data_IF_600843235332
#
_entry.id   IF_600843235332
#
_cell.length_a   1.000
_cell.length_b   1.000
_cell.length_c   1.000
_cell.angle_alpha   90.00
_cell.angle_beta   90.00
_cell.angle_gamma   90.00
#
_symmetry.space_group_name_H-M   'P 1'
#
loop_
_entity.id
_entity.type
_entity.pdbx_description
1 polymer ?
#
# COMPACT_ATOMS: atom_id res chain seq x y z
N UNK A 1 -17.68 -8.29 20.04
CA UNK A 1 -16.97 -9.35 19.48
C UNK A 1 -16.01 -9.47 19.97
N UNK A 2 -15.22 -10.59 19.03
CA UNK A 2 -13.52 -11.02 19.88
C UNK A 2 -12.64 -9.78 19.05
N UNK A 3 -11.71 -9.76 19.56
CA UNK A 3 -11.11 -8.51 18.53
C UNK A 3 -10.12 -9.19 17.77
N UNK A 4 -9.75 -8.88 16.65
CA UNK A 4 -8.59 -9.85 15.82
C UNK A 4 -7.33 -9.43 16.45
N UNK A 5 -6.23 -10.25 16.62
CA UNK A 5 -5.26 -11.11 17.08
C UNK A 5 -4.17 -10.52 16.24
N UNK A 6 -3.30 -9.54 16.12
CA UNK A 6 -2.49 -9.18 15.28
C UNK A 6 -0.98 -10.67 14.64
N UNK A 7 -1.05 -10.80 13.68
CA UNK A 7 -0.01 -11.63 13.35
C UNK A 7 1.46 -11.07 13.94
N UNK A 8 2.55 -12.39 13.94
CA UNK A 8 3.33 -11.59 14.55
C UNK A 8 4.54 -12.61 13.67
N UNK A 9 5.31 -11.50 13.39
CA UNK A 9 6.43 -11.33 12.74
C UNK A 9 7.74 -12.26 13.26
N UNK A 10 7.76 -13.47 12.93
CA UNK A 10 9.15 -14.29 12.75
C UNK A 10 10.08 -13.38 13.23
N UNK A 11 11.37 -13.65 13.70
CA UNK A 11 12.64 -12.98 14.53
C UNK A 11 13.87 -13.82 13.67
N UNK A 12 13.86 -13.15 12.59
CA UNK A 12 15.62 -14.05 12.04
C UNK A 12 16.51 -13.39 11.76
N UNK A 13 17.57 -13.14 12.76
CA UNK A 13 18.52 -12.14 12.71
C UNK A 13 19.63 -12.58 11.74
N UNK A 14 19.63 -11.32 10.89
CA UNK A 14 20.19 -10.75 9.51
C UNK A 14 21.58 -9.89 10.16
N UNK A 15 22.55 -10.10 10.67
CA UNK A 15 23.82 -8.30 10.09
C UNK A 15 24.28 -8.77 9.09
N UNK A 16 24.26 -7.65 9.05
CA UNK A 16 25.16 -7.07 8.06
C UNK A 16 25.88 -6.10 7.88
N UNK A 17 27.13 -5.61 7.75
CA UNK A 17 28.30 -5.28 8.13
C UNK A 17 28.36 -3.81 7.09
N UNK A 18 28.21 -2.78 7.71
CA UNK A 18 28.45 -1.59 6.57
C UNK A 18 29.24 -0.61 7.16
N UNK A 19 30.54 -0.16 6.66
CA UNK A 19 31.44 0.50 6.95
C UNK A 19 32.30 -0.05 8.00
N UNK A 20 31.89 -0.93 8.71
CA UNK A 20 33.38 -1.95 9.69
C UNK A 20 31.56 -1.92 10.79
N UNK A 21 30.86 -1.36 10.94
CA UNK A 21 29.34 -1.35 11.97
C UNK A 21 28.60 -2.49 11.65
N UNK A 22 28.31 -3.22 12.29
CA UNK A 22 27.13 -4.33 12.46
C UNK A 22 26.17 -3.33 12.69
N UNK A 23 25.35 -4.15 11.90
CA UNK A 23 23.73 -3.70 11.98
C UNK A 23 22.83 -5.11 11.84
N UNK A 24 22.00 -5.67 12.99
CA UNK A 24 21.05 -6.63 13.15
C UNK A 24 19.86 -6.36 13.03
N UNK A 25 19.33 -6.62 11.46
CA UNK A 25 18.02 -6.89 11.30
C UNK A 25 17.44 -8.32 11.43
N UNK A 26 16.20 -7.73 12.52
CA UNK A 26 15.57 -9.25 12.86
C UNK A 26 14.24 -10.34 11.75
N UNK A 27 13.70 -8.60 10.97
CA UNK A 27 13.00 -8.83 9.93
C UNK A 27 13.46 -8.88 8.43
N UNK A 28 15.06 -9.33 8.07
CA UNK A 28 15.67 -9.08 6.75
C UNK A 28 14.89 -9.70 5.79
N UNK A 29 14.35 -10.44 6.48
CA UNK A 29 13.50 -11.63 5.60
C UNK A 29 12.18 -11.45 4.40
N UNK A 30 11.92 -10.31 5.46
CA UNK A 30 10.12 -9.81 4.62
C UNK A 30 10.67 -9.09 3.24
N UNK A 31 12.21 -9.11 3.44
CA UNK A 31 12.65 -8.04 1.57
C UNK A 31 12.21 -8.93 0.30
N UNK A 32 12.48 -10.14 1.08
CA UNK A 32 12.16 -11.16 -0.20
C UNK A 32 10.78 -11.43 -0.51
N UNK A 33 10.76 -10.78 -1.34
CA UNK A 33 9.17 -10.60 -1.78
C UNK A 33 8.39 -12.06 -2.59
N UNK A 34 9.38 -12.48 -2.96
CA UNK A 34 8.84 -14.03 -3.95
C UNK A 34 8.92 -15.52 -2.64
N UNK A 35 9.24 -15.07 -1.17
CA UNK A 35 9.31 -16.10 -0.50
C UNK A 35 7.89 -16.07 0.18
N UNK A 36 7.35 -17.48 0.13
CA UNK A 36 6.37 -18.48 0.59
C UNK A 36 6.45 -17.66 1.75
N UNK A 37 6.98 -17.43 2.61
CA UNK A 37 6.73 -17.10 3.75
C UNK A 37 6.46 -15.52 4.34
N UNK A 38 7.17 -14.90 3.24
CA UNK A 38 6.35 -13.53 3.32
C UNK A 38 4.97 -13.29 2.49
N UNK A 39 4.71 -13.96 1.82
CA UNK A 39 3.14 -14.20 0.97
C UNK A 39 2.65 -14.43 2.38
N UNK A 40 2.89 -15.78 3.23
CA UNK A 40 1.95 -15.96 4.26
C UNK A 40 1.90 -15.20 5.33
N UNK A 41 2.89 -14.52 5.15
CA UNK A 41 2.61 -13.54 6.28
C UNK A 41 1.69 -12.02 6.13
N UNK A 42 2.39 -11.80 4.86
CA UNK A 42 1.17 -10.36 4.01
C UNK A 42 -0.21 -11.15 4.45
N UNK A 43 -0.72 -12.60 3.08
CA UNK A 43 -1.84 -12.78 3.78
C UNK A 43 -2.19 -12.65 5.63
N UNK A 44 -1.86 -13.08 6.61
CA UNK A 44 -1.90 -13.11 7.76
C UNK A 44 -2.38 -11.73 8.16
N UNK A 45 -1.86 -10.39 7.42
CA UNK A 45 -1.72 -9.17 7.90
C UNK A 45 -2.61 -8.56 7.20
N UNK A 46 -2.72 -8.67 6.20
CA UNK A 46 -4.36 -8.21 5.20
C UNK A 46 -5.68 -8.73 5.94
N UNK A 47 -5.90 -9.84 5.96
CA UNK A 47 -6.59 -10.70 7.24
C UNK A 47 -7.37 -10.15 8.36
N UNK A 48 -5.89 -9.98 9.04
CA UNK A 48 -6.52 -8.90 10.16
C UNK A 48 -6.90 -7.23 9.70
N UNK A 49 -6.30 -6.65 9.12
CA UNK A 49 -6.50 -5.32 8.52
C UNK A 49 -7.90 -5.69 7.99
N UNK A 50 -8.38 -6.51 6.85
CA UNK A 50 -9.81 -6.70 6.77
C UNK A 50 -10.91 -6.90 8.15
N UNK A 51 -10.59 -7.76 8.82
CA UNK A 51 -11.60 -8.16 10.03
C UNK A 51 -11.28 -6.87 10.98
N UNK A 52 -10.64 -5.77 10.88
CA UNK A 52 -10.42 -4.60 11.28
C UNK A 52 -10.99 -3.54 11.00
N UNK A 53 -11.29 -3.56 9.67
CA UNK A 53 -11.83 -2.67 8.99
C UNK A 53 -13.18 -3.14 8.63
N UNK A 54 -13.65 -4.36 8.58
CA UNK A 54 -14.95 -4.66 8.20
C UNK A 54 -16.29 -3.82 8.88
N UNK A 55 -16.47 -3.24 9.93
CA UNK A 55 -17.12 -2.76 9.97
C UNK A 55 -17.20 -1.42 9.56
N UNK A 56 -16.72 -1.06 8.94
CA UNK A 56 -16.83 0.25 8.57
C UNK A 56 -16.51 0.47 6.81
N UNK A 57 -16.87 -0.97 6.11
CA UNK A 57 -16.94 -0.86 4.99
C UNK A 57 -18.42 -0.35 3.82
N UNK A 58 -19.65 -0.22 4.93
CA UNK A 58 -20.65 1.16 4.46
C UNK A 58 -19.95 2.43 3.79
N UNK A 59 -19.11 2.86 4.72
CA UNK A 59 -18.78 4.41 4.94
C UNK A 59 -17.61 4.33 4.14
N UNK A 60 -16.87 3.19 3.90
CA UNK A 60 -15.35 3.78 2.95
C UNK A 60 -16.22 3.27 1.20
N UNK A 61 -17.48 2.27 0.79
CA UNK A 61 -18.15 2.21 -0.01
C UNK A 61 -18.62 3.63 -0.24
N UNK A 62 -19.22 4.48 0.92
CA UNK A 62 -20.14 5.82 0.61
C UNK A 62 -19.02 6.85 0.28
N UNK A 63 -17.50 6.88 0.83
CA UNK A 63 -17.12 7.72 0.34
C UNK A 63 -16.01 7.21 -1.27
N UNK A 64 -15.93 6.33 -0.97
CA UNK A 64 -15.50 5.64 -3.05
C UNK A 64 -16.39 6.52 -3.57
N UNK A 65 -17.73 6.19 -3.72
CA UNK A 65 -18.71 6.97 -4.53
C UNK A 65 -18.39 8.13 -4.47
N UNK A 66 -18.45 9.01 -3.55
CA UNK A 66 -18.20 10.51 -3.54
C UNK A 66 -17.17 10.86 -4.10
N UNK A 67 -15.88 9.84 -4.25
CA UNK A 67 -14.81 10.47 -4.99
C UNK A 67 -15.04 10.89 -5.94
N UNK A 68 -15.84 9.50 -6.56
CA UNK A 68 -15.99 8.93 -8.19
C UNK A 68 -16.59 9.69 -8.57
N UNK A 69 -17.93 10.49 -8.18
CA UNK A 69 -18.76 11.56 -8.36
C UNK A 69 -18.19 12.87 -8.76
N UNK A 70 -16.94 13.12 -8.26
CA UNK A 70 -16.41 14.14 -7.90
C UNK A 70 -14.92 14.31 -8.95
N UNK A 71 -14.63 13.00 -9.71
CA UNK A 71 -14.14 12.64 -10.78
C UNK A 71 -14.61 13.32 -12.08
N UNK A 72 -14.29 14.29 -12.70
CA UNK A 72 -14.93 14.52 -14.20
C UNK A 72 -14.01 13.16 -15.17
N UNK A 73 -15.11 12.65 -15.68
CA UNK A 73 -14.75 12.06 -17.14
C UNK A 73 -14.49 12.93 -17.84
N UNK A 74 -14.36 13.81 -18.47
CA UNK A 74 -14.02 14.71 -19.75
C UNK A 74 -13.07 15.43 -18.75
N UNK A 75 -11.42 14.93 -18.31
CA UNK A 75 -10.93 16.22 -17.74
C UNK A 75 -9.49 16.48 -19.00
N UNK A 76 -10.02 17.93 -19.77
CA UNK A 76 -9.26 18.62 -20.67
C UNK A 76 -8.43 19.48 -20.26
N UNK A 77 -7.16 19.04 -19.79
CA UNK A 77 -5.94 20.18 -19.06
C UNK A 77 -6.62 21.46 -19.82
N UNK A 78 -6.38 22.72 -19.85
CA UNK A 78 -6.31 23.82 -20.60
C UNK A 78 -5.01 23.96 -21.05
N UNK A 79 -5.89 24.37 -22.18
CA UNK A 79 -4.57 24.28 -23.67
C UNK A 79 -3.11 24.80 -23.11
N UNK A 80 -1.91 25.10 -23.34
CA UNK A 80 -0.67 25.84 -23.06
C UNK A 80 -0.09 26.07 -24.25
N UNK A 81 0.18 27.26 -24.59
CA UNK A 81 0.80 27.17 -26.02
C UNK A 81 2.32 27.26 -25.24
N UNK A 82 2.74 26.29 -26.06
CA UNK A 82 4.59 26.20 -26.34
C UNK A 82 5.23 25.49 -27.71
N UNK A 83 6.16 26.90 -28.55
CA UNK A 83 6.66 26.95 -29.38
C UNK A 83 6.24 26.87 -30.79
N UNK A 84 4.86 27.21 -30.48
CA UNK A 84 3.78 27.52 -31.66
C UNK A 84 2.60 26.54 -31.52
N UNK A 85 2.81 25.56 -30.46
CA UNK A 85 1.66 24.76 -30.27
C UNK A 85 0.87 24.59 -29.23
N UNK A 86 -0.34 24.32 -29.17
CA UNK A 86 -1.15 24.11 -27.97
C UNK A 86 -1.13 22.58 -27.94
N UNK A 87 -0.93 22.68 -26.09
CA UNK A 87 -0.35 21.27 -25.62
C UNK A 87 -1.59 20.97 -24.60
N UNK A 88 -2.24 19.98 -24.78
CA UNK A 88 -3.06 19.15 -23.30
C UNK A 88 -3.19 18.28 -23.09
N UNK A 89 -3.48 17.61 -22.24
CA UNK A 89 -3.79 16.14 -21.43
C UNK A 89 -5.00 16.04 -21.23
N UNK A 90 -5.48 14.90 -22.00
CA UNK A 90 -7.06 14.32 -22.06
C UNK A 90 -6.68 12.94 -21.39
N UNK A 91 -7.56 12.79 -20.22
CA UNK A 91 -7.78 11.05 -19.70
C UNK A 91 -8.93 10.90 -19.64
#
# INVERSE_FOLDING_TARGET
MPRPVPPVAKKVPKVTVIHGDMLQDDYAWLREKDSPDVIAYLEAENAYAEALTKPGAAFQEALYREMLARIKEDDQSVPYPFGGWLYYTRT
#
